data_IF_654594434208
#
_entry.id   IF_654594434208
#
_cell.length_a   1.000
_cell.length_b   1.000
_cell.length_c   1.000
_cell.angle_alpha   90.00
_cell.angle_beta   90.00
_cell.angle_gamma   90.00
#
_symmetry.space_group_name_H-M   'P 1'
#
loop_
_entity.id
_entity.type
_entity.pdbx_description
1 polymer ?
#
# COMPACT_ATOMS: atom_id res chain seq x y z
N UNK A 1 47.06 1.55 -33.34
CA UNK A 1 46.33 0.92 -32.22
C UNK A 1 46.74 1.99 -30.77
N UNK A 2 46.10 2.16 -30.41
CA UNK A 2 45.95 3.50 -29.00
C UNK A 2 44.74 3.11 -27.83
N UNK A 3 45.25 2.41 -27.26
CA UNK A 3 44.16 1.83 -25.96
C UNK A 3 43.81 3.21 -25.29
N UNK A 4 42.71 3.71 -25.39
CA UNK A 4 42.64 4.97 -24.78
C UNK A 4 42.13 4.78 -23.59
N UNK A 5 42.77 4.02 -22.27
CA UNK A 5 42.23 3.90 -21.13
C UNK A 5 42.02 5.02 -20.47
N UNK A 6 40.50 4.84 -20.28
CA UNK A 6 39.93 5.96 -19.64
C UNK A 6 39.47 5.58 -17.89
N UNK A 7 40.44 6.63 -17.31
CA UNK A 7 40.06 6.23 -15.67
C UNK A 7 38.70 6.40 -15.25
N UNK A 8 37.94 5.40 -14.35
CA UNK A 8 36.81 5.61 -14.28
C UNK A 8 36.95 6.04 -13.12
N UNK A 9 37.34 7.20 -12.12
CA UNK A 9 37.34 7.83 -11.24
C UNK A 9 37.26 9.03 -10.74
N UNK A 10 36.76 9.98 -11.75
CA UNK A 10 36.27 11.14 -11.44
C UNK A 10 34.13 11.04 -12.01
N UNK A 11 34.02 9.97 -11.91
CA UNK A 11 32.31 10.22 -11.77
C UNK A 11 31.47 10.30 -10.79
N UNK A 12 30.66 11.27 -10.39
CA UNK A 12 29.33 11.13 -9.26
C UNK A 12 29.07 9.24 -9.07
N UNK A 13 29.15 9.31 -7.80
CA UNK A 13 28.69 7.78 -7.35
C UNK A 13 27.61 7.14 -8.29
N UNK A 14 26.69 8.25 -8.65
CA UNK A 14 25.29 7.84 -8.84
C UNK A 14 25.43 7.60 -10.29
N UNK A 15 26.26 8.42 -11.21
CA UNK A 15 26.43 8.03 -12.47
C UNK A 15 26.13 6.76 -13.02
N UNK A 16 27.16 5.69 -12.78
CA UNK A 16 27.65 4.93 -13.23
C UNK A 16 26.69 3.64 -12.92
N UNK A 17 25.67 3.57 -12.11
CA UNK A 17 24.71 2.74 -11.85
C UNK A 17 23.19 2.87 -12.66
N UNK A 18 23.00 4.05 -12.59
CA UNK A 18 21.51 4.42 -13.05
C UNK A 18 21.41 4.33 -14.59
N UNK A 19 22.16 3.85 -15.51
CA UNK A 19 22.08 3.49 -17.06
C UNK A 19 21.50 2.54 -17.54
N UNK A 20 20.80 1.53 -16.84
CA UNK A 20 20.43 0.37 -17.12
C UNK A 20 19.04 -0.01 -16.73
N UNK A 21 18.14 1.38 -16.41
CA UNK A 21 16.57 1.15 -15.32
C UNK A 21 15.73 1.88 -16.45
N UNK A 22 16.13 3.00 -17.35
CA UNK A 22 15.10 3.68 -18.01
C UNK A 22 14.37 3.78 -19.93
N UNK A 23 15.26 2.39 -20.28
CA UNK A 23 14.91 2.35 -21.60
C UNK A 23 14.69 0.72 -21.64
N UNK A 24 13.63 0.56 -22.01
CA UNK A 24 13.14 -0.71 -22.99
C UNK A 24 14.00 -1.46 -23.91
N UNK A 25 14.35 -2.87 -23.97
CA UNK A 25 14.65 -3.18 -24.88
C UNK A 25 14.33 -2.76 -26.41
N UNK A 26 15.85 -2.42 -27.04
CA UNK A 26 15.77 -2.55 -28.56
C UNK A 26 16.70 -3.61 -28.67
N UNK A 27 16.33 -4.10 -29.33
CA UNK A 27 16.77 -5.53 -29.52
C UNK A 27 18.09 -5.18 -30.95
N UNK A 28 18.52 -6.13 -30.94
CA UNK A 28 20.38 -6.54 -31.72
C UNK A 28 20.09 -6.32 -32.93
N UNK A 29 20.60 -5.07 -33.49
CA UNK A 29 20.49 -4.58 -35.19
C UNK A 29 21.78 -4.06 -35.21
N UNK A 30 22.85 -3.89 -35.91
CA UNK A 30 24.08 -3.32 -36.18
C UNK A 30 23.60 -2.07 -37.36
N UNK A 31 23.93 -0.51 -36.99
CA UNK A 31 24.58 0.62 -37.29
C UNK A 31 25.03 1.33 -36.60
N UNK A 32 26.53 1.31 -37.14
CA UNK A 32 27.05 2.67 -36.57
C UNK A 32 26.95 4.09 -36.40
N UNK A 33 26.21 4.57 -35.34
CA UNK A 33 26.47 6.07 -35.36
C UNK A 33 27.08 6.44 -34.12
N UNK A 34 28.06 6.85 -34.36
CA UNK A 34 28.84 7.36 -33.22
C UNK A 34 28.84 8.92 -33.49
N UNK A 35 27.58 9.64 -32.70
CA UNK A 35 27.96 10.77 -32.82
C UNK A 35 27.06 11.40 -31.18
N UNK A 36 27.10 11.70 -30.24
CA UNK A 36 26.92 12.95 -29.67
C UNK A 36 25.91 11.91 -28.88
N UNK A 37 26.43 10.71 -27.95
CA UNK A 37 25.31 10.41 -26.70
C UNK A 37 25.86 11.34 -25.47
N UNK A 38 25.96 12.58 -25.73
CA UNK A 38 25.76 12.98 -24.05
C UNK A 38 25.30 12.33 -23.24
N UNK A 39 25.76 11.91 -22.64
CA UNK A 39 25.31 10.93 -21.24
C UNK A 39 24.65 11.41 -20.28
N UNK A 40 23.18 11.56 -20.46
CA UNK A 40 22.75 12.34 -19.55
C UNK A 40 22.91 11.56 -18.11
N UNK A 41 24.05 12.45 -17.81
CA UNK A 41 24.38 11.88 -16.19
C UNK A 41 22.90 12.46 -15.39
N UNK A 42 21.99 11.89 -14.94
CA UNK A 42 20.79 11.79 -14.21
C UNK A 42 21.87 12.49 -12.87
N UNK A 43 21.40 14.03 -12.90
CA UNK A 43 21.94 14.87 -11.98
C UNK A 43 21.56 14.96 -10.49
N UNK A 44 22.62 14.14 -9.80
CA UNK A 44 21.74 13.41 -8.59
C UNK A 44 22.88 14.23 -7.48
N UNK A 45 21.95 14.87 -6.18
CA UNK A 45 22.14 15.48 -5.49
C UNK A 45 22.59 14.43 -4.16
N UNK A 46 23.92 14.77 -3.67
CA UNK A 46 24.14 13.99 -3.20
C UNK A 46 24.36 14.44 -0.82
N UNK A 47 23.36 13.73 -0.26
CA UNK A 47 23.04 14.30 1.23
C UNK A 47 24.10 13.40 1.48
N UNK A 48 25.00 13.84 2.50
CA UNK A 48 25.50 15.27 3.13
C UNK A 48 26.43 15.86 2.13
N UNK A 49 27.25 15.16 1.16
CA UNK A 49 28.60 15.09 0.19
C UNK A 49 28.45 16.45 -0.10
N UNK A 50 27.24 17.01 -0.76
CA UNK A 50 27.22 18.65 -1.72
C UNK A 50 26.06 19.54 -0.88
N UNK A 51 25.45 18.40 -0.41
CA UNK A 51 24.08 19.50 0.74
C UNK A 51 24.41 19.29 2.07
N UNK A 52 24.15 19.88 2.76
CA UNK A 52 24.21 19.71 4.03
C UNK A 52 22.65 19.48 5.12
N UNK A 53 21.57 19.71 4.11
CA UNK A 53 20.80 18.91 4.61
C UNK A 53 20.25 18.08 3.37
N UNK A 54 18.93 17.34 4.03
CA UNK A 54 18.15 16.85 3.06
C UNK A 54 16.79 18.28 1.96
N UNK A 55 16.87 18.72 2.82
CA UNK A 55 15.37 20.17 2.74
C UNK A 55 16.45 21.02 1.50
N UNK A 56 17.44 21.38 1.85
CA UNK A 56 18.58 22.25 1.30
C UNK A 56 18.55 21.26 -0.71
N UNK A 57 19.09 20.49 -0.54
CA UNK A 57 19.31 19.36 -1.74
C UNK A 57 17.57 19.15 -2.07
N UNK A 58 16.55 19.46 -1.72
CA UNK A 58 14.89 19.54 -2.33
C UNK A 58 14.79 21.18 -2.63
N UNK A 59 15.42 21.72 -1.97
CA UNK A 59 15.02 23.39 -2.36
C UNK A 59 15.83 23.26 -4.16
N UNK A 60 17.05 23.19 -4.18
CA UNK A 60 18.16 23.39 -5.22
C UNK A 60 17.51 22.14 -6.22
N UNK A 61 16.98 21.10 -6.00
CA UNK A 61 16.77 20.16 -7.20
C UNK A 61 15.63 20.98 -8.14
N UNK A 62 15.53 20.55 -9.33
CA UNK A 62 14.86 20.66 -10.47
C UNK A 62 13.75 19.24 -10.63
N UNK A 63 13.23 19.86 -11.73
CA UNK A 63 11.56 18.64 -11.75
C UNK A 63 12.39 17.56 -12.36
N UNK A 64 11.98 16.34 -11.21
CA UNK A 64 12.48 14.95 -11.63
C UNK A 64 13.61 14.23 -11.43
N UNK A 65 14.85 15.32 -10.92
CA UNK A 65 16.30 14.98 -10.24
C UNK A 65 16.00 14.04 -8.72
N UNK A 66 17.22 13.39 -8.74
CA UNK A 66 17.61 12.68 -7.80
C UNK A 66 18.21 13.11 -6.84
N UNK A 67 17.32 13.21 -5.60
CA UNK A 67 18.71 13.40 -4.40
C UNK A 67 18.89 12.23 -3.59
N UNK A 68 20.16 11.49 -3.52
CA UNK A 68 20.57 10.29 -2.86
C UNK A 68 21.10 10.42 -1.40
N UNK A 69 20.55 9.97 -0.55
CA UNK A 69 21.10 10.48 0.78
C UNK A 69 21.79 9.06 1.40
N UNK A 70 22.61 9.53 1.85
CA UNK A 70 23.70 8.62 2.50
C UNK A 70 23.15 8.21 3.97
N UNK A 71 23.81 7.02 4.54
CA UNK A 71 23.46 6.47 5.44
C UNK A 71 23.30 7.52 6.56
N UNK A 72 22.52 7.78 7.82
CA UNK A 72 22.54 8.37 8.64
C UNK A 72 20.89 8.71 9.47
N UNK A 73 21.43 9.08 10.35
CA UNK A 73 19.95 10.02 10.90
C UNK A 73 19.17 10.81 11.00
N UNK A 74 18.46 11.11 10.02
CA UNK A 74 18.17 13.53 9.90
C UNK A 74 17.06 13.21 10.68
N UNK A 75 16.99 14.45 11.36
CA UNK A 75 16.03 14.98 11.95
C UNK A 75 15.55 16.60 11.21
N UNK A 76 14.37 16.26 10.50
CA UNK A 76 14.16 17.36 9.22
C UNK A 76 12.36 16.98 9.35
N UNK A 77 11.36 18.22 9.17
CA UNK A 77 10.69 17.86 8.52
C UNK A 77 10.73 18.67 6.73
N UNK A 78 10.17 17.83 5.90
CA UNK A 78 10.59 17.92 4.55
C UNK A 78 9.53 18.15 4.10
N UNK A 79 9.83 19.31 3.06
CA UNK A 79 8.71 19.48 2.21
C UNK A 79 8.94 20.25 0.92
N UNK A 80 8.03 18.82 0.21
CA UNK A 80 8.21 18.91 -1.47
C UNK A 80 6.40 19.54 -1.80
N UNK A 81 7.51 20.21 -2.41
CA UNK A 81 6.51 21.28 -3.06
C UNK A 81 6.68 22.03 -4.85
N UNK A 82 5.96 21.65 -5.54
CA UNK A 82 5.95 22.61 -7.23
C UNK A 82 6.80 21.87 -8.16
N UNK A 83 7.08 20.51 -7.65
CA UNK A 83 8.32 19.90 -8.36
C UNK A 83 7.84 18.24 -8.14
N UNK A 84 8.91 17.37 -8.84
CA UNK A 84 8.56 15.69 -8.95
C UNK A 84 10.32 16.03 -8.20
N UNK A 85 10.53 15.27 -7.48
CA UNK A 85 11.67 15.08 -6.92
C UNK A 85 11.23 13.20 -6.49
N UNK A 86 12.74 12.78 -7.04
CA UNK A 86 13.35 11.50 -6.51
C UNK A 86 14.46 11.73 -5.08
N UNK A 87 13.45 10.75 -4.31
CA UNK A 87 13.85 11.26 -2.72
C UNK A 87 14.20 9.60 -2.44
N UNK A 88 15.70 9.54 -2.57
CA UNK A 88 16.13 8.16 -2.39
C UNK A 88 17.57 7.93 -1.23
N UNK A 89 17.00 6.70 -0.20
CA UNK A 89 18.61 6.54 0.03
C UNK A 89 19.49 5.31 -1.43
N UNK A 90 20.75 4.74 -0.52
CA UNK A 90 21.11 3.94 -1.41
C UNK A 90 20.61 2.85 -1.55
N UNK A 91 19.49 2.29 -1.14
CA UNK A 91 18.79 1.31 -1.72
C UNK A 91 18.63 1.31 -2.84
N UNK A 92 18.26 2.64 -3.80
CA UNK A 92 17.89 2.88 -5.29
C UNK A 92 18.84 2.29 -5.78
N UNK A 93 20.57 2.24 -5.73
CA UNK A 93 21.69 1.77 -6.36
C UNK A 93 22.20 0.43 -5.54
N UNK A 94 22.22 0.10 -4.95
CA UNK A 94 23.10 -1.25 -4.43
C UNK A 94 21.80 -1.90 -3.86
N UNK A 95 20.49 -2.13 -3.97
CA UNK A 95 19.41 -2.74 -3.10
C UNK A 95 19.61 -3.92 -2.34
N UNK A 96 20.72 -3.23 -1.54
CA UNK A 96 20.76 -3.61 -0.28
C UNK A 96 20.33 -3.21 0.84
N UNK A 97 19.27 -4.12 1.34
CA UNK A 97 18.12 -3.66 2.27
C UNK A 97 18.37 -3.17 3.66
N UNK A 98 19.87 -3.34 3.99
CA UNK A 98 20.59 -2.26 4.97
C UNK A 98 20.71 -1.22 4.84
N UNK A 99 20.48 -0.75 3.78
CA UNK A 99 20.59 1.01 3.54
C UNK A 99 18.93 1.57 3.89
N UNK A 100 17.88 0.76 3.79
CA UNK A 100 16.68 1.01 3.96
C UNK A 100 16.79 1.21 5.52
N UNK A 101 17.63 0.68 6.80
CA UNK A 101 17.82 0.71 8.24
C UNK A 101 18.17 1.64 8.32
N UNK A 102 19.38 1.85 7.65
CA UNK A 102 20.60 2.71 7.77
C UNK A 102 20.34 4.14 7.32
N UNK A 103 19.32 4.61 6.84
CA UNK A 103 19.14 5.76 6.19
C UNK A 103 17.66 6.53 6.69
N UNK A 104 17.27 6.82 7.88
CA UNK A 104 16.72 6.97 8.91
C UNK A 104 16.25 8.28 8.87
N UNK A 105 14.63 8.59 8.39
CA UNK A 105 13.85 10.11 8.31
C UNK A 105 13.37 9.61 9.91
N UNK A 106 13.97 10.94 10.97
CA UNK A 106 13.33 10.54 12.43
C UNK A 106 11.96 12.26 12.95
N UNK A 107 11.59 11.98 13.07
CA UNK A 107 10.01 12.78 13.28
C UNK A 107 9.98 13.62 14.63
N UNK A 108 11.16 12.64 16.02
CA UNK A 108 11.65 13.08 16.98
C UNK A 108 11.88 14.39 17.33
N UNK A 109 11.37 15.59 17.62
CA UNK A 109 11.45 17.10 18.40
C UNK A 109 12.62 17.18 17.16
N UNK A 110 11.91 18.38 16.65
CA UNK A 110 12.71 19.31 16.50
C UNK A 110 12.55 20.56 16.82
N UNK A 111 13.63 21.32 17.65
CA UNK A 111 13.30 22.10 18.15
C UNK A 111 12.74 23.79 17.49
N UNK A 112 11.59 23.98 17.82
CA UNK A 112 11.63 25.50 17.83
C UNK A 112 12.44 26.36 17.93
N UNK A 113 12.90 27.29 17.50
CA UNK A 113 13.55 28.61 17.91
C UNK A 113 12.67 29.38 18.58
N UNK A 114 11.13 29.51 18.24
CA UNK A 114 10.23 30.20 19.30
C UNK A 114 10.00 29.50 20.67
N UNK A 115 10.34 30.16 21.55
CA UNK A 115 9.62 29.08 22.79
C UNK A 115 8.44 29.55 23.20
N UNK A 116 7.32 30.25 22.54
CA UNK A 116 6.21 30.85 22.85
C UNK A 116 4.92 30.12 22.35
N UNK A 117 5.40 28.99 21.86
CA UNK A 117 4.21 28.21 21.70
C UNK A 117 3.70 26.56 22.28
N UNK A 118 3.28 26.18 23.01
CA UNK A 118 3.46 24.62 23.43
C UNK A 118 3.67 23.86 22.24
N UNK A 119 5.50 23.51 22.49
CA UNK A 119 5.76 22.66 21.73
C UNK A 119 4.89 20.77 21.78
N UNK A 120 4.38 21.04 20.72
CA UNK A 120 4.10 19.49 20.51
C UNK A 120 5.25 18.49 20.43
N UNK A 121 5.69 17.93 21.11
CA UNK A 121 7.04 17.21 21.32
C UNK A 121 7.63 16.48 19.96
N UNK A 122 6.74 16.44 18.44
CA UNK A 122 6.55 15.99 17.50
C UNK A 122 6.37 16.47 16.54
N UNK A 123 6.76 16.18 15.31
CA UNK A 123 6.76 17.18 14.24
C UNK A 123 5.23 16.24 13.69
N UNK A 124 4.40 17.52 12.84
CA UNK A 124 3.36 17.07 12.20
C UNK A 124 3.37 16.17 11.27
N UNK A 125 4.51 16.24 10.11
CA UNK A 125 4.77 15.11 9.44
C UNK A 125 6.03 15.29 9.32
N UNK A 126 7.07 13.97 8.94
CA UNK A 126 8.13 13.71 8.55
C UNK A 126 8.27 14.15 6.86
N UNK A 127 7.57 13.75 6.16
CA UNK A 127 7.40 14.26 4.81
C UNK A 127 6.11 15.19 4.78
N UNK A 128 5.99 16.37 4.50
CA UNK A 128 5.10 16.82 3.96
C UNK A 128 5.36 17.09 2.36
N UNK A 129 4.26 16.17 1.63
CA UNK A 129 3.94 16.25 0.09
C UNK A 129 3.29 17.26 -0.47
N UNK A 130 3.03 18.28 -0.69
CA UNK A 130 1.96 19.43 -1.22
C UNK A 130 1.50 19.15 -2.08
N UNK A 131 0.07 19.58 -2.15
CA UNK A 131 -1.13 19.60 -3.45
C UNK A 131 -0.25 19.67 -4.94
N UNK A 132 0.81 20.92 -4.53
CA UNK A 132 1.16 21.10 -5.91
C UNK A 132 2.56 20.41 -6.58
N UNK A 133 3.06 19.86 -5.45
CA UNK A 133 4.30 18.70 -6.00
C UNK A 133 4.02 17.85 -7.32
N UNK A 134 4.45 17.01 -7.80
CA UNK A 134 4.62 16.71 -9.00
C UNK A 134 4.24 15.33 -9.15
N UNK A 135 3.76 14.77 -9.98
CA UNK A 135 3.23 13.36 -9.57
C UNK A 135 3.88 11.80 -9.82
N UNK A 136 5.09 12.45 -9.91
CA UNK A 136 6.94 11.34 -10.35
C UNK A 136 7.27 11.36 -9.06
N UNK A 137 6.90 12.33 -8.32
CA UNK A 137 7.20 12.52 -6.76
C UNK A 137 7.86 11.01 -6.12
N UNK A 138 8.59 10.19 -5.73
CA UNK A 138 9.31 9.51 -5.05
C UNK A 138 9.87 8.93 -3.91
N UNK A 139 9.42 8.42 -3.55
CA UNK A 139 9.94 8.59 -1.49
C UNK A 139 10.68 7.17 -1.75
N UNK A 140 11.82 6.56 -1.70
CA UNK A 140 12.01 5.62 -1.53
C UNK A 140 13.17 5.15 -0.99
N UNK A 141 13.26 3.45 0.16
CA UNK A 141 14.01 3.51 0.77
C UNK A 141 14.62 3.82 2.06
N UNK A 142 13.58 4.30 2.84
CA UNK A 142 14.16 5.13 4.33
C UNK A 142 13.39 4.18 5.35
N UNK A 143 13.96 4.17 6.42
CA UNK A 143 13.16 4.34 7.58
C UNK A 143 12.62 5.41 7.95
N UNK A 144 11.41 5.92 7.93
CA UNK A 144 10.40 6.69 8.85
C UNK A 144 9.95 6.83 9.75
N UNK A 145 9.92 7.19 10.78
CA UNK A 145 9.88 6.96 12.15
C UNK A 145 9.36 8.35 12.82
N UNK A 146 8.82 7.99 14.26
CA UNK A 146 8.81 9.62 15.34
C UNK A 146 8.12 10.31 14.64
N UNK A 147 7.23 10.41 13.57
CA UNK A 147 6.50 11.66 13.69
C UNK A 147 4.86 11.57 13.92
N UNK A 148 3.94 12.47 13.82
CA UNK A 148 2.36 12.70 14.34
C UNK A 148 2.28 11.71 12.73
N UNK A 149 2.70 12.22 11.77
CA UNK A 149 2.17 11.39 10.38
C UNK A 149 4.28 10.97 10.01
N UNK A 150 4.14 9.63 9.33
CA UNK A 150 5.45 9.44 8.97
C UNK A 150 5.63 10.08 7.72
N UNK A 151 4.40 10.36 6.76
CA UNK A 151 3.91 11.30 5.54
C UNK A 151 2.65 11.81 5.23
N UNK A 152 2.75 12.74 5.38
CA UNK A 152 1.33 13.65 5.47
C UNK A 152 0.99 13.71 3.40
N UNK A 153 0.63 13.50 2.68
CA UNK A 153 0.71 13.02 1.78
C UNK A 153 -0.81 13.92 0.51
N UNK A 154 -0.52 15.15 -0.20
CA UNK A 154 -1.86 15.79 -0.43
C UNK A 154 -1.47 15.81 -2.52
N UNK A 155 -0.59 14.99 -2.67
CA UNK A 155 -0.49 14.65 -3.90
C UNK A 155 -0.64 13.40 -4.22
N UNK A 156 -0.54 12.81 -5.93
CA UNK A 156 -0.25 11.21 -6.58
C UNK A 156 1.50 11.54 -5.96
N UNK A 157 1.66 10.40 -5.58
CA UNK A 157 3.28 10.43 -5.32
C UNK A 157 3.65 8.84 -5.36
N UNK A 158 4.94 8.14 -5.47
CA UNK A 158 5.32 6.85 -4.87
C UNK A 158 6.16 6.78 -4.01
N UNK A 159 5.49 5.91 -3.12
CA UNK A 159 6.40 5.45 -1.85
C UNK A 159 6.45 4.45 -2.06
N UNK A 160 7.47 3.72 -1.93
CA UNK A 160 8.56 2.48 -2.19
C UNK A 160 9.84 2.18 -1.51
N UNK A 161 9.72 0.63 -0.87
CA UNK A 161 10.52 -0.23 -0.10
C UNK A 161 11.17 0.87 1.50
N UNK A 162 9.85 1.68 1.54
CA UNK A 162 9.93 2.42 3.19
C UNK A 162 9.96 1.50 3.98
N UNK A 163 10.52 1.85 5.26
CA UNK A 163 10.35 0.98 6.64
C UNK A 163 9.26 1.88 8.01
N UNK A 164 8.18 1.97 7.66
CA UNK A 164 7.53 3.11 8.72
C UNK A 164 7.27 1.98 10.11
N UNK A 165 7.57 2.66 10.64
CA UNK A 165 7.58 2.57 12.86
C UNK A 165 7.41 3.89 13.46
N UNK A 166 6.12 3.55 14.56
CA UNK A 166 6.27 4.44 15.68
C UNK A 166 5.70 6.01 15.30
N UNK A 167 5.21 5.80 14.47
CA UNK A 167 4.20 7.27 13.70
C UNK A 167 2.76 7.08 14.14
N UNK A 168 2.43 8.45 14.47
CA UNK A 168 0.71 7.70 14.92
C UNK A 168 0.20 7.46 13.87
N UNK A 169 -0.03 8.25 12.81
CA UNK A 169 -0.25 7.86 11.44
C UNK A 169 1.24 7.70 10.22
N UNK A 170 1.30 6.02 9.59
CA UNK A 170 2.64 5.94 8.74
C UNK A 170 2.66 7.02 7.24
N UNK A 171 1.34 7.04 6.97
CA UNK A 171 1.03 7.62 6.15
C UNK A 171 -0.66 8.56 6.19
N UNK A 172 -0.92 9.37 6.06
CA UNK A 172 -1.91 9.80 5.46
C UNK A 172 -2.14 10.62 4.52
N UNK A 173 -2.98 10.22 3.58
CA UNK A 173 -3.30 10.53 2.78
C UNK A 173 -4.42 11.62 2.47
N UNK A 174 -4.24 12.73 2.11
CA UNK A 174 -5.15 14.21 1.92
C UNK A 174 -5.29 14.15 0.51
N UNK A 175 -6.33 13.67 0.42
CA UNK A 175 -6.64 13.63 -0.99
C UNK A 175 -5.41 13.35 -2.03
N UNK A 176 -4.25 13.18 -1.52
CA UNK A 176 -3.10 12.64 -2.57
C UNK A 176 -3.33 11.04 -3.34
N UNK A 177 -2.31 10.01 -2.93
CA UNK A 177 -2.37 8.76 -3.37
C UNK A 177 -1.41 8.72 -4.87
N UNK A 178 -2.03 7.87 -5.50
CA UNK A 178 -0.68 7.09 -6.62
C UNK A 178 -0.18 5.92 -6.16
N UNK A 179 0.97 5.59 -5.66
CA UNK A 179 1.41 4.43 -5.12
C UNK A 179 2.09 4.07 -4.05
N UNK A 180 1.68 3.09 -2.96
CA UNK A 180 2.06 2.34 -1.86
C UNK A 180 2.87 1.17 -1.90
N UNK A 181 3.88 1.06 -2.07
CA UNK A 181 4.30 -0.27 -2.64
C UNK A 181 5.57 -1.00 -1.95
N UNK A 182 5.65 -2.08 -1.54
CA UNK A 182 6.82 -3.20 -1.15
C UNK A 182 6.92 -2.30 0.44
N UNK A 183 6.80 -1.52 0.84
CA UNK A 183 6.53 -0.94 2.27
C UNK A 183 6.81 -2.01 2.99
N UNK A 184 6.98 -1.21 4.39
CA UNK A 184 6.76 -2.33 5.70
C UNK A 184 6.43 -1.12 7.09
N UNK A 185 4.70 -0.96 7.39
CA UNK A 185 4.28 -0.56 8.71
C UNK A 185 4.36 -1.68 9.66
N UNK A 186 5.11 -0.88 10.82
CA UNK A 186 5.37 -1.60 11.93
C UNK A 186 4.82 -1.27 13.27
N UNK A 187 4.05 -1.39 14.31
CA UNK A 187 3.89 -0.52 15.17
C UNK A 187 4.09 1.03 15.11
N UNK A 188 2.70 1.33 14.75
CA UNK A 188 2.41 2.73 14.42
C UNK A 188 1.02 2.75 15.56
N UNK A 189 1.46 4.19 16.06
CA UNK A 189 0.40 4.51 17.61
C UNK A 189 -1.09 4.35 16.65
N UNK A 190 -1.35 4.35 15.35
CA UNK A 190 -2.72 4.68 14.94
C UNK A 190 -2.77 3.93 13.93
N UNK A 191 -2.98 4.35 13.11
CA UNK A 191 -3.16 3.54 11.47
C UNK A 191 -1.84 3.33 10.74
N UNK A 192 -1.41 2.15 9.99
CA UNK A 192 -0.67 2.09 9.01
C UNK A 192 -1.04 3.34 7.74
N UNK A 193 -1.87 2.90 6.98
CA UNK A 193 -2.56 3.98 6.29
C UNK A 193 -3.89 4.35 5.80
N UNK A 194 -3.81 5.91 5.62
CA UNK A 194 -5.23 6.34 6.71
C UNK A 194 -5.26 7.13 4.39
N UNK A 195 -7.27 6.70 4.43
CA UNK A 195 -6.99 7.72 3.22
C UNK A 195 -7.96 8.39 3.14
N UNK A 196 -7.70 9.30 2.75
CA UNK A 196 -8.89 11.00 3.10
C UNK A 196 -9.21 11.15 2.14
N UNK A 197 -10.17 12.17 1.92
CA UNK A 197 -10.60 12.63 0.48
C UNK A 197 -10.52 12.39 -0.69
N UNK A 198 -10.07 12.77 -1.82
CA UNK A 198 -10.46 12.48 -2.85
C UNK A 198 -8.90 11.57 -3.38
N UNK A 199 -8.80 10.69 -2.73
CA UNK A 199 -7.85 9.69 -2.73
C UNK A 199 -7.79 8.66 -4.06
N UNK A 200 -7.06 8.56 -5.03
CA UNK A 200 -7.50 7.01 -6.23
C UNK A 200 -5.22 6.42 -5.66
N UNK A 201 -5.21 4.92 -5.18
CA UNK A 201 -4.05 4.50 -5.05
C UNK A 201 -3.85 3.56 -5.09
N UNK A 202 -3.21 2.54 -5.42
CA UNK A 202 -2.93 1.44 -5.38
C UNK A 202 -1.81 0.88 -3.96
N UNK A 203 -1.84 0.21 -2.90
CA UNK A 203 -2.08 0.20 -2.26
C UNK A 203 -1.35 -1.90 -2.01
N UNK A 204 0.03 -1.94 -2.67
CA UNK A 204 0.14 -3.31 -2.90
C UNK A 204 1.40 -3.94 -2.47
N UNK A 205 1.63 -5.21 -2.11
CA UNK A 205 2.68 -5.77 -1.66
C UNK A 205 3.60 -5.15 -0.48
N UNK A 206 2.74 -5.03 0.11
CA UNK A 206 3.53 -4.07 1.35
C UNK A 206 2.91 -4.84 2.79
N UNK A 207 3.70 -5.10 4.01
CA UNK A 207 3.39 -5.63 5.39
C UNK A 207 3.10 -4.44 6.08
N UNK A 208 1.93 -4.60 6.71
CA UNK A 208 1.15 -3.68 7.60
C UNK A 208 1.11 -4.94 9.13
N UNK A 209 1.77 -4.55 9.97
CA UNK A 209 1.58 -5.28 10.69
C UNK A 209 2.00 -4.59 12.63
N UNK A 210 1.20 -5.15 13.54
CA UNK A 210 1.05 -4.64 14.94
C UNK A 210 1.48 -3.37 14.87
N UNK A 211 0.00 -2.43 14.30
CA UNK A 211 -0.45 -0.97 14.30
C UNK A 211 -1.25 -1.18 15.35
N UNK A 212 -1.52 -0.11 16.35
CA UNK A 212 -2.11 0.43 17.40
C UNK A 212 -3.48 0.40 16.95
N UNK A 213 -4.19 0.82 16.05
CA UNK A 213 -5.29 1.08 15.56
C UNK A 213 -5.55 0.51 13.86
N UNK A 214 -5.85 0.47 12.92
CA UNK A 214 -6.43 -0.18 11.69
C UNK A 214 -5.30 -0.59 10.88
N UNK A 215 -4.98 -1.56 10.11
CA UNK A 215 -4.29 -2.14 8.86
C UNK A 215 -4.26 -1.09 7.95
N UNK A 216 -5.52 -0.43 7.41
CA UNK A 216 -5.71 0.45 6.15
C UNK A 216 -7.53 1.14 6.68
N UNK A 217 -7.09 2.24 7.28
CA UNK A 217 -8.79 3.29 6.81
C UNK A 217 -8.88 4.24 5.63
N UNK A 218 -10.09 3.70 5.51
CA UNK A 218 -10.58 4.20 4.30
C UNK A 218 -11.61 5.14 4.06
N UNK A 219 -11.66 6.53 4.23
CA UNK A 219 -12.93 7.17 4.16
C UNK A 219 -12.95 7.65 3.04
N UNK A 220 -14.99 7.29 2.98
CA UNK A 220 -15.21 8.02 1.67
C UNK A 220 -15.86 9.08 1.52
N UNK A 221 -15.25 10.25 2.18
CA UNK A 221 -15.52 11.48 2.36
C UNK A 221 -16.15 12.10 0.92
N UNK A 222 -17.21 12.96 0.87
CA UNK A 222 -17.99 13.59 -0.56
C UNK A 222 -17.06 13.98 -1.75
N UNK A 223 -17.35 12.78 -2.44
CA UNK A 223 -16.42 13.56 -3.64
C UNK A 223 -17.91 13.41 -5.05
N UNK A 224 -17.68 14.16 -5.98
CA UNK A 224 -18.45 14.11 -7.33
C UNK A 224 -17.29 14.28 -8.36
N UNK A 225 -17.11 13.16 -9.25
CA UNK A 225 -16.24 13.43 -10.29
C UNK A 225 -15.89 12.20 -11.07
N UNK A 226 -14.76 11.90 -11.87
CA UNK A 226 -14.17 10.78 -12.09
C UNK A 226 -14.33 9.66 -11.59
N UNK A 227 -14.10 8.47 -11.64
CA UNK A 227 -14.70 7.54 -10.68
C UNK A 227 -13.03 7.23 -10.25
N UNK A 228 -12.36 7.30 -9.02
CA UNK A 228 -11.54 7.00 -8.34
C UNK A 228 -11.46 6.23 -8.01
N UNK A 229 -10.05 5.14 -8.40
CA UNK A 229 -9.67 3.61 -8.32
C UNK A 229 -8.92 3.30 -6.96
N UNK A 230 -9.57 2.83 -5.79
CA UNK A 230 -9.03 2.27 -4.91
C UNK A 230 -8.59 1.33 -5.06
N UNK A 231 -6.90 0.37 -5.22
CA UNK A 231 -6.70 -0.82 -5.38
C UNK A 231 -5.57 -1.73 -4.41
N UNK A 232 -6.67 -2.45 -3.84
CA UNK A 232 -5.25 -3.06 -2.08
C UNK A 232 -5.36 -4.42 -2.60
N UNK A 233 -3.94 -4.89 -2.95
CA UNK A 233 -3.57 -5.97 -3.43
C UNK A 233 -2.03 -6.44 -2.82
N UNK A 234 -2.18 -7.77 -2.86
CA UNK A 234 -1.14 -8.84 -2.31
C UNK A 234 -0.21 -8.22 -1.01
N UNK A 235 -1.11 -7.77 -0.42
CA UNK A 235 -0.64 -7.14 0.74
C UNK A 235 -0.50 -8.41 2.34
N UNK A 236 0.08 -8.37 3.18
CA UNK A 236 0.22 -8.87 4.46
C UNK A 236 -0.40 -8.04 5.56
N UNK A 237 -1.50 -8.20 6.24
CA UNK A 237 -2.04 -6.93 6.81
C UNK A 237 -2.55 -8.27 8.38
N UNK A 238 -1.60 -8.01 9.21
CA UNK A 238 -2.02 -8.71 10.45
C UNK A 238 -1.64 -8.23 11.55
N UNK A 239 -2.32 -8.77 12.85
CA UNK A 239 -1.83 -8.49 14.51
C UNK A 239 -1.92 -6.95 14.49
N UNK A 240 -2.91 -6.03 13.51
CA UNK A 240 -3.17 -4.97 14.29
C UNK A 240 -4.35 -4.87 15.26
N UNK A 241 -4.35 -3.64 15.99
CA UNK A 241 -4.98 -3.51 17.41
C UNK A 241 -6.92 -3.01 16.97
N UNK A 242 -6.96 -2.63 15.91
CA UNK A 242 -8.50 -2.40 15.30
C UNK A 242 -8.68 -4.02 14.03
N UNK A 243 -9.07 -3.35 13.07
CA UNK A 243 -9.82 -3.96 11.78
C UNK A 243 -8.53 -4.00 11.00
N UNK A 244 -8.30 -5.14 10.14
CA UNK A 244 -7.53 -5.46 9.09
C UNK A 244 -7.47 -4.49 7.57
N UNK A 245 -8.92 -4.14 7.77
CA UNK A 245 -9.04 -2.87 6.18
C UNK A 245 -10.74 -2.31 7.05
N UNK A 246 -10.73 -1.06 7.42
CA UNK A 246 -11.74 -0.46 7.36
C UNK A 246 -12.13 0.35 6.95
N UNK A 247 -13.48 0.52 6.23
CA UNK A 247 -14.23 1.53 5.13
C UNK A 247 -15.54 2.26 5.90
N UNK A 248 -14.82 3.71 5.57
CA UNK A 248 -16.00 4.67 6.75
C UNK A 248 -17.22 5.06 5.58
N UNK A 249 -17.83 4.83 5.55
CA UNK A 249 -19.05 5.76 4.74
C UNK A 249 -19.74 7.02 5.20
N UNK A 250 -19.87 8.19 4.70
CA UNK A 250 -20.63 9.16 4.64
C UNK A 250 -21.95 9.47 4.20
N UNK A 251 -22.47 10.32 4.16
CA UNK A 251 -23.49 10.74 4.02
C UNK A 251 -24.29 10.85 2.67
N UNK A 252 -24.22 10.08 1.86
CA UNK A 252 -24.41 10.35 0.39
C UNK A 252 -23.27 9.04 -0.48
N UNK A 253 -23.61 10.01 -1.72
CA UNK A 253 -22.53 8.69 -2.60
C UNK A 253 -21.26 8.93 -2.96
N UNK A 254 -20.27 8.25 -2.92
CA UNK A 254 -19.25 9.15 -3.50
C UNK A 254 -18.73 8.38 -4.87
N UNK A 255 -17.86 9.48 -5.88
CA UNK A 255 -17.56 8.54 -7.22
C UNK A 255 -16.56 7.62 -6.90
N UNK A 256 -16.10 6.36 -6.26
CA UNK A 256 -15.10 5.45 -6.13
C UNK A 256 -15.41 3.99 -6.06
N UNK A 257 -14.35 3.25 -6.66
CA UNK A 257 -14.19 1.89 -6.73
C UNK A 257 -13.53 1.28 -5.90
N UNK A 258 -13.70 0.27 -5.40
CA UNK A 258 -12.37 -0.35 -4.29
C UNK A 258 -12.55 -1.65 -4.62
N UNK A 259 -11.29 -2.50 -5.14
CA UNK A 259 -10.69 -3.46 -5.17
C UNK A 259 -10.04 -4.15 -3.86
N UNK A 260 -10.38 -4.79 -3.19
CA UNK A 260 -9.46 -5.65 -2.20
C UNK A 260 -9.21 -7.29 -2.71
N UNK A 261 -7.77 -7.43 -3.38
CA UNK A 261 -7.87 -8.50 -3.55
C UNK A 261 -6.08 -9.43 -3.37
N UNK A 262 -6.25 -10.67 -3.22
CA UNK A 262 -5.12 -11.19 -3.15
C UNK A 262 -4.05 -10.71 -1.40
N UNK A 263 -5.08 -10.54 -0.52
CA UNK A 263 -5.01 -9.99 0.77
C UNK A 263 -4.62 -11.02 1.65
N UNK A 264 -3.58 -11.64 2.19
CA UNK A 264 -3.63 -12.37 4.14
C UNK A 264 -3.90 -11.14 4.80
N UNK A 265 -5.28 -10.92 4.93
CA UNK A 265 -5.72 -10.46 6.30
C UNK A 265 -5.86 -11.40 7.85
N UNK A 266 -4.99 -11.32 8.66
CA UNK A 266 -5.19 -12.45 9.40
C UNK A 266 -4.68 -11.70 11.25
N UNK A 267 -5.50 -12.40 12.12
CA UNK A 267 -4.85 -11.73 13.49
C UNK A 267 -5.10 -10.79 13.92
N UNK A 268 -5.88 -9.82 13.16
CA UNK A 268 -6.54 -8.23 14.04
C UNK A 268 -7.35 -8.38 15.14
N UNK A 269 -7.05 -7.88 15.72
CA UNK A 269 -7.79 -7.80 17.01
C UNK A 269 -9.53 -7.42 17.08
N UNK A 270 -10.24 -6.36 15.42
CA UNK A 270 -11.47 -6.84 14.81
C UNK A 270 -11.65 -7.35 13.95
N UNK A 271 -12.59 -6.53 12.83
CA UNK A 271 -13.11 -7.12 11.81
C UNK A 271 -11.84 -7.58 10.76
N UNK A 272 -11.46 -8.88 9.85
CA UNK A 272 -10.79 -8.67 9.09
C UNK A 272 -11.22 -7.53 8.11
N UNK A 273 -12.24 -7.49 7.06
CA UNK A 273 -12.70 -5.94 6.74
C UNK A 273 -14.03 -5.37 7.60
N UNK A 274 -13.71 -4.33 8.15
CA UNK A 274 -15.22 -3.49 8.22
C UNK A 274 -15.76 -2.72 7.65
N UNK A 275 -17.08 -2.29 7.88
CA UNK A 275 -17.93 -0.94 6.96
C UNK A 275 -18.53 -0.68 8.18
N UNK A 276 -17.96 1.03 7.97
CA UNK A 276 -19.11 1.55 9.03
C UNK A 276 -19.42 2.59 8.35
N UNK A 277 -20.89 3.45 8.78
CA UNK A 277 -21.36 4.57 8.25
C UNK A 277 -21.47 5.79 9.03
N UNK A 278 -21.67 6.94 8.56
CA UNK A 278 -21.97 8.29 9.07
C UNK A 278 -20.21 9.01 9.66
N UNK A 279 -19.32 8.42 9.14
CA UNK A 279 -18.09 8.76 9.96
C UNK A 279 -17.34 8.41 11.18
N UNK A 280 -18.20 7.27 11.65
CA UNK A 280 -17.83 6.72 12.59
C UNK A 280 -17.06 5.58 12.79
N UNK A 281 -15.63 6.30 13.22
CA UNK A 281 -14.20 5.32 13.49
C UNK A 281 -14.57 4.14 14.05
N UNK A 282 -14.76 3.98 15.63
CA UNK A 282 -14.53 3.15 16.28
C UNK A 282 -15.85 2.08 15.53
N UNK A 283 -15.10 0.55 15.19
CA UNK A 283 -15.95 -0.61 15.02
C UNK A 283 -16.79 -0.69 15.82
N UNK A 284 -17.69 -1.67 15.86
CA UNK A 284 -18.82 -2.01 16.67
C UNK A 284 -19.55 -3.08 16.16
N UNK A 285 -18.99 -3.55 14.91
CA UNK A 285 -19.88 -4.55 14.02
C UNK A 285 -20.74 -4.18 13.37
N UNK A 286 -21.47 -3.24 13.39
CA UNK A 286 -22.75 -3.25 12.66
C UNK A 286 -22.61 -3.62 11.54
N UNK A 287 -21.35 -3.20 10.57
CA UNK A 287 -21.79 -4.02 9.70
C UNK A 287 -22.90 -3.22 8.46
N UNK A 288 -22.67 -2.30 8.10
CA UNK A 288 -23.24 -1.20 7.21
C UNK A 288 -23.34 -1.63 5.75
N UNK A 289 -23.93 -0.92 5.02
CA UNK A 289 -24.56 -1.18 3.66
C UNK A 289 -23.56 0.16 3.11
N UNK A 290 -22.10 0.21 2.33
CA UNK A 290 -22.15 1.08 1.16
C UNK A 290 -22.53 1.09 0.04
N UNK A 291 -22.83 2.20 -0.07
CA UNK A 291 -23.29 2.68 -1.80
C UNK A 291 -22.76 2.18 -2.90
N UNK A 292 -21.22 2.44 -2.77
CA UNK A 292 -19.86 2.16 -3.52
C UNK A 292 -19.40 0.82 -4.13
N UNK A 293 -19.25 0.69 -5.20
CA UNK A 293 -18.86 -0.31 -6.05
C UNK A 293 -17.64 -1.38 -4.75
N UNK A 294 -17.82 -2.47 -4.42
CA UNK A 294 -16.54 -2.85 -3.94
C UNK A 294 -16.50 -4.47 -4.06
N UNK A 295 -15.39 -5.24 -4.31
CA UNK A 295 -15.06 -6.34 -4.86
C UNK A 295 -13.84 -6.56 -3.85
N UNK A 296 -14.34 -8.05 -3.53
CA UNK A 296 -13.47 -8.68 -2.41
C UNK A 296 -12.70 -10.06 -3.19
N UNK A 297 -11.60 -10.11 -3.58
CA UNK A 297 -11.32 -11.32 -4.29
C UNK A 297 -10.12 -11.81 -4.59
N UNK A 298 -10.73 -13.20 -4.02
CA UNK A 298 -9.43 -14.08 -3.56
C UNK A 298 -8.46 -13.93 -2.49
N UNK A 299 -9.00 -13.01 -1.05
CA UNK A 299 -7.89 -12.58 -0.13
C UNK A 299 -8.15 -14.28 1.09
N UNK A 300 -7.55 -14.28 1.93
CA UNK A 300 -7.28 -15.10 2.45
C UNK A 300 -7.56 -14.48 3.82
N UNK A 301 -8.60 -14.89 5.07
CA UNK A 301 -9.39 -13.51 5.67
C UNK A 301 -9.63 -14.74 7.14
N UNK A 302 -8.30 -14.59 8.05
CA UNK A 302 -8.22 -15.60 9.14
C UNK A 302 -7.82 -15.15 10.22
N UNK A 303 -8.75 -15.68 11.56
CA UNK A 303 -8.89 -15.38 12.99
C UNK A 303 -8.57 -13.87 12.77
N UNK A 304 -9.72 -13.70 12.80
CA UNK A 304 -9.64 -12.07 12.98
C UNK A 304 -11.20 -12.23 13.92
N UNK A 305 -11.80 -10.92 14.71
CA UNK A 305 -12.83 -11.21 15.44
C UNK A 305 -14.02 -11.32 14.38
N UNK A 306 -14.19 -10.93 13.41
CA UNK A 306 -15.08 -11.39 12.57
C UNK A 306 -14.22 -10.97 11.35
N UNK A 307 -14.45 -11.72 10.10
CA UNK A 307 -14.27 -12.32 8.83
C UNK A 307 -14.41 -10.79 8.26
N UNK A 308 -15.51 -10.48 7.95
CA UNK A 308 -16.13 -9.37 6.71
C UNK A 308 -17.27 -8.85 8.04
N UNK A 309 -17.56 -7.49 8.14
CA UNK A 309 -18.51 -6.76 8.78
C UNK A 309 -18.79 -5.59 7.92
N UNK A 310 -20.13 -6.30 7.28
CA UNK A 310 -21.10 -5.40 6.25
C UNK A 310 -20.93 -5.39 5.25
N UNK A 311 -20.88 -4.10 4.10
CA UNK A 311 -20.68 -4.35 2.51
C UNK A 311 -22.31 -5.00 1.81
N UNK A 312 -22.90 -4.42 2.27
CA UNK A 312 -24.53 -5.08 1.05
C UNK A 312 -24.55 -4.48 0.03
N UNK A 313 -23.75 -4.23 -0.46
CA UNK A 313 -23.52 -4.12 -2.04
C UNK A 313 -22.25 -5.00 -2.56
N UNK A 314 -21.43 -5.66 -2.00
CA UNK A 314 -20.05 -6.08 -1.94
C UNK A 314 -20.35 -7.27 -2.90
N UNK A 315 -19.37 -7.79 -3.80
CA UNK A 315 -19.03 -9.06 -4.71
C UNK A 315 -17.65 -9.97 -3.59
N UNK A 316 -18.17 -10.69 -3.38
CA UNK A 316 -17.34 -11.17 -2.48
C UNK A 316 -17.02 -13.06 -3.38
N UNK A 317 -16.06 -12.90 -3.87
CA UNK A 317 -15.29 -14.04 -4.46
C UNK A 317 -13.87 -14.47 -4.38
N UNK A 318 -14.07 -16.05 -4.39
CA UNK A 318 -12.95 -16.93 -4.21
C UNK A 318 -11.65 -16.47 -2.81
N UNK A 319 -12.43 -16.11 -2.06
CA UNK A 319 -11.78 -16.03 -0.86
C UNK A 319 -12.08 -17.04 0.14
N UNK A 320 -11.01 -17.07 1.28
CA UNK A 320 -10.87 -18.33 2.44
C UNK A 320 -11.13 -17.10 3.32
N UNK A 321 -12.70 -17.72 4.20
CA UNK A 321 -12.20 -17.07 5.89
C UNK A 321 -12.51 -18.11 7.20
N UNK A 322 -11.44 -18.39 7.46
CA UNK A 322 -10.89 -19.68 8.22
C UNK A 322 -10.71 -18.96 9.83
N UNK A 323 -11.59 -19.29 10.76
CA UNK A 323 -10.89 -19.56 12.11
C UNK A 323 -11.17 -18.29 12.80
N UNK A 324 -12.18 -17.68 12.22
CA UNK A 324 -12.78 -16.38 12.56
C UNK A 324 -13.61 -16.36 13.98
N UNK A 325 -12.63 -15.69 14.93
CA UNK A 325 -13.50 -15.88 16.22
C UNK A 325 -14.83 -15.57 16.31
N UNK A 326 -15.82 -14.92 15.80
CA UNK A 326 -17.06 -15.07 15.57
C UNK A 326 -17.77 -15.21 14.06
N UNK A 327 -17.96 -14.60 13.42
CA UNK A 327 -18.53 -15.28 12.09
C UNK A 327 -17.25 -14.31 11.24
N UNK A 328 -17.75 -15.29 9.72
CA UNK A 328 -16.92 -15.24 8.43
C UNK A 328 -17.72 -13.50 8.00
N UNK A 329 -19.09 -13.85 8.34
CA UNK A 329 -20.03 -12.87 7.54
C UNK A 329 -20.23 -12.48 8.48
N UNK A 330 -20.85 -10.85 8.78
CA UNK A 330 -22.30 -10.10 9.22
C UNK A 330 -23.07 -8.72 8.66
N UNK A 331 -24.15 -9.32 8.32
CA UNK A 331 -24.68 -8.38 7.35
C UNK A 331 -23.83 -7.74 5.80
N UNK A 332 -23.35 -8.78 5.56
CA UNK A 332 -23.16 -9.45 3.94
C UNK A 332 -24.67 -9.83 3.29
N UNK A 333 -25.57 -8.60 2.77
CA UNK A 333 -26.96 -8.95 2.19
C UNK A 333 -27.16 -7.91 1.32
N UNK A 334 -28.14 -7.96 0.85
CA UNK A 334 -29.09 -6.69 0.26
C UNK A 334 -28.49 -7.21 -1.29
N UNK A 335 -27.69 -6.72 -2.39
CA UNK A 335 -27.39 -6.82 -3.53
C UNK A 335 -25.76 -7.52 -3.62
N UNK A 336 -25.41 -8.28 -2.26
CA UNK A 336 -24.22 -8.17 -2.51
C UNK A 336 -24.12 -9.71 -3.42
N UNK A 337 -22.71 -10.48 -3.75
CA UNK A 337 -23.10 -11.93 -4.67
C UNK A 337 -21.63 -12.53 -3.84
N UNK A 338 -22.39 -13.48 -3.44
CA UNK A 338 -21.35 -14.64 -2.58
C UNK A 338 -20.54 -15.96 -3.92
N UNK A 339 -19.34 -15.82 -4.36
CA UNK A 339 -19.43 -17.06 -5.04
C UNK A 339 -18.09 -17.51 -4.76
N UNK A 340 -17.88 -19.09 -4.93
CA UNK A 340 -16.79 -19.84 -4.75
C UNK A 340 -15.89 -19.01 -3.48
N UNK A 341 -16.52 -18.71 -2.36
CA UNK A 341 -15.73 -19.01 -1.19
C UNK A 341 -15.40 -19.81 -0.06
N UNK A 342 -14.90 -20.14 0.62
CA UNK A 342 -14.89 -21.04 1.86
C UNK A 342 -14.83 -20.59 3.02
N UNK A 343 -15.75 -20.99 3.77
CA UNK A 343 -16.09 -20.63 5.08
C UNK A 343 -15.66 -22.32 5.94
N UNK A 344 -14.57 -21.90 7.49
CA UNK A 344 -13.87 -23.05 7.39
C UNK A 344 -13.80 -22.64 9.34
N UNK A 345 -14.27 -23.27 10.07
CA UNK A 345 -14.05 -23.55 11.86
C UNK A 345 -14.05 -21.49 12.32
N UNK A 346 -14.67 -21.22 11.78
CA UNK A 346 -15.49 -19.47 12.14
C UNK A 346 -16.06 -19.85 13.22
N UNK A 347 -16.56 -19.34 14.63
CA UNK A 347 -16.87 -19.60 15.91
C UNK A 347 -18.45 -19.74 15.41
N UNK A 348 -19.23 -19.06 14.51
CA UNK A 348 -20.16 -19.31 14.08
C UNK A 348 -20.77 -19.16 12.69
N UNK A 349 -21.94 -19.66 12.49
CA UNK A 349 -22.40 -19.09 11.33
C UNK A 349 -22.63 -17.40 10.57
N UNK A 350 -22.77 -17.31 9.37
CA UNK A 350 -23.22 -15.85 8.69
C UNK A 350 -24.29 -15.26 9.62
N UNK A 351 -23.94 -14.23 9.83
CA UNK A 351 -25.07 -13.65 10.48
C UNK A 351 -25.87 -12.75 9.65
N UNK A 352 -26.85 -12.73 9.49
CA UNK A 352 -27.98 -11.54 8.30
C UNK A 352 -26.90 -11.28 7.31
N UNK A 353 -26.51 -12.58 6.23
CA UNK A 353 -25.83 -12.59 5.28
C UNK A 353 -26.65 -13.44 4.17
N UNK A 354 -26.96 -12.58 2.57
CA UNK A 354 -27.35 -12.99 2.04
C UNK A 354 -26.69 -14.67 1.11
N UNK A 355 -26.84 -15.25 1.46
CA UNK A 355 -25.86 -16.82 0.96
C UNK A 355 -27.00 -17.24 0.01
N UNK A 356 -27.14 -16.27 -1.09
CA UNK A 356 -27.39 -16.64 -2.50
C UNK A 356 -26.45 -17.88 -2.91
N UNK A 357 -27.59 -18.81 -4.00
CA UNK A 357 -26.65 -19.90 -4.21
C UNK A 357 -25.44 -20.17 -4.77
N UNK A 358 -24.16 -19.84 -4.32
CA UNK A 358 -22.96 -20.02 -4.83
C UNK A 358 -22.48 -21.26 -4.36
N UNK A 359 -20.89 -21.79 -4.65
CA UNK A 359 -20.43 -22.58 -4.26
C UNK A 359 -19.89 -22.27 -2.98
N UNK A 360 -20.34 -22.48 -1.93
CA UNK A 360 -19.43 -22.47 -0.52
C UNK A 360 -19.11 -23.79 -0.55
N UNK A 361 -17.83 -23.60 0.08
CA UNK A 361 -17.28 -25.03 0.96
C UNK A 361 -16.85 -24.99 2.03
N UNK A 362 -17.05 -25.96 2.56
CA UNK A 362 -16.71 -26.15 4.10
C UNK A 362 -16.39 -26.91 4.19
N UNK A 363 -14.72 -27.32 3.97
CA UNK A 363 -14.01 -28.36 4.02
C UNK A 363 -12.62 -27.79 4.89
N UNK A 364 -11.62 -28.75 5.28
CA UNK A 364 -10.59 -27.83 5.99
C UNK A 364 -9.91 -27.44 4.82
N UNK A 365 -9.27 -26.35 4.76
CA UNK A 365 -8.37 -25.26 3.72
C UNK A 365 -6.96 -25.76 3.69
N UNK A 366 -6.63 -26.77 4.62
CA UNK A 366 -4.85 -27.15 5.21
C UNK A 366 -4.26 -25.93 5.06
N UNK A 367 -4.21 -24.69 5.84
CA UNK A 367 -3.42 -24.31 5.55
C UNK A 367 -1.94 -24.05 6.58
N UNK A 368 -1.18 -23.81 5.82
CA UNK A 368 0.35 -23.73 6.85
C UNK A 368 0.33 -22.68 7.64
N UNK A 369 1.61 -22.64 8.40
CA UNK A 369 1.96 -21.39 9.65
C UNK A 369 1.70 -20.18 8.98
N UNK A 370 1.94 -19.99 6.92
CA UNK A 370 2.00 -19.17 6.41
C UNK A 370 0.70 -18.67 6.22
N UNK A 371 -0.39 -19.29 5.91
CA UNK A 371 -1.91 -19.22 5.86
C UNK A 371 -1.61 -19.63 4.77
N UNK A 372 -1.10 -20.05 4.08
CA UNK A 372 -1.38 -21.00 2.56
C UNK A 372 -1.53 -22.64 2.70
N UNK A 373 -2.36 -22.44 1.53
CA UNK A 373 -3.10 -23.91 1.56
C UNK A 373 -1.85 -24.61 0.90
N UNK A 374 -1.59 -26.03 1.79
CA UNK A 374 -1.20 -27.05 1.20
C UNK A 374 -1.01 -27.43 -0.48
N UNK A 375 -0.59 -27.95 -1.15
CA UNK A 375 -0.93 -28.69 -2.84
C UNK A 375 -1.75 -29.40 -3.18
N UNK A 376 -2.15 -29.94 -1.69
CA UNK A 376 -3.09 -31.44 -2.13
C UNK A 376 -4.65 -30.82 -1.56
N UNK A 377 -4.67 -29.56 -1.14
CA UNK A 377 -5.60 -28.74 -0.45
C UNK A 377 -7.04 -28.90 -1.49
N UNK A 378 -8.18 -28.29 -1.21
CA UNK A 378 -9.64 -28.34 -1.55
C UNK A 378 -9.82 -26.52 -2.18
N UNK A 379 -8.60 -26.28 -1.75
CA UNK A 379 -8.63 -24.61 -2.19
C UNK A 379 -8.00 -24.74 -3.87
N UNK A 380 -7.30 -25.69 -4.49
CA UNK A 380 -6.13 -25.57 -5.03
C UNK A 380 -7.23 -25.99 -6.79
N UNK A 381 -7.46 -24.81 -7.80
CA UNK A 381 -8.46 -25.30 -8.68
C UNK A 381 -10.01 -24.93 -8.76
N UNK A 382 -9.84 -24.05 -7.49
CA UNK A 382 -11.81 -23.88 -6.98
C UNK A 382 -12.08 -22.83 -6.51
N UNK A 383 -11.44 -21.98 -7.54
CA UNK A 383 -12.13 -20.47 -7.63
C UNK A 383 -12.54 -20.57 -8.89
N UNK A 384 -13.36 -19.21 -9.42
CA UNK A 384 -14.08 -18.73 -10.77
C UNK A 384 -12.98 -17.99 -11.32
N UNK A 385 -13.05 -17.49 -12.16
CA UNK A 385 -12.74 -16.60 -13.48
C UNK A 385 -13.90 -15.38 -14.01
N UNK A 386 -15.05 -16.28 -13.50
CA UNK A 386 -16.17 -15.29 -14.31
C UNK A 386 -16.10 -14.16 -12.92
N UNK A 387 -15.82 -12.74 -12.56
CA UNK A 387 -16.18 -11.79 -12.07
C UNK A 387 -17.16 -10.65 -12.55
N UNK A 388 -18.20 -11.10 -12.19
CA UNK A 388 -19.50 -9.76 -12.87
C UNK A 388 -19.25 -8.74 -11.91
N UNK A 389 -18.69 -7.16 -11.88
CA UNK A 389 -18.59 -6.28 -11.54
C UNK A 389 -19.55 -5.39 -12.30
N UNK A 390 -20.57 -5.07 -11.91
CA UNK A 390 -21.66 -3.97 -12.03
C UNK A 390 -20.84 -3.00 -12.98
N UNK A 391 -20.84 -2.75 -14.17
CA UNK A 391 -20.64 -1.92 -15.67
C UNK A 391 -19.08 -2.83 -15.91
N UNK A 392 -18.38 -3.99 -15.57
CA UNK A 392 -16.88 -4.48 -16.17
C UNK A 392 -17.36 -5.74 -15.94
N UNK A 393 -17.06 -6.55 -16.87
CA UNK A 393 -16.89 -8.49 -16.88
C UNK A 393 -15.02 -8.05 -16.69
N UNK A 394 -14.69 -8.24 -15.26
CA UNK A 394 -12.96 -8.61 -15.03
C UNK A 394 -12.82 -10.04 -15.19
N UNK A 395 -12.38 -10.42 -16.49
CA UNK A 395 -12.01 -11.79 -16.18
C UNK A 395 -10.75 -12.08 -15.55
N UNK A 396 -10.77 -12.73 -14.31
CA UNK A 396 -9.30 -13.14 -14.04
C UNK A 396 -8.43 -13.53 -14.93
N UNK A 397 -7.47 -12.86 -15.53
CA UNK A 397 -6.53 -13.04 -16.80
C UNK A 397 -5.83 -14.55 -16.70
N UNK A 398 -6.27 -15.54 -17.29
CA UNK A 398 -5.12 -16.67 -17.72
C UNK A 398 -3.54 -17.45 -17.15
N UNK A 399 -3.20 -15.75 -17.07
CA UNK A 399 -1.68 -15.92 -16.96
C UNK A 399 -1.90 -15.34 -14.81
N UNK A 400 -2.56 -15.22 -14.62
CA UNK A 400 -2.66 -15.19 -13.23
C UNK A 400 -3.11 -16.28 -11.95
N UNK A 401 -3.10 -17.01 -12.45
CA UNK A 401 -3.59 -18.52 -12.19
C UNK A 401 -2.90 -19.41 -12.87
N UNK A 402 -3.14 -20.82 -12.40
CA UNK A 402 -2.29 -22.08 -13.06
C UNK A 402 -2.97 -22.67 -13.04
N UNK A 403 -3.23 -24.28 -13.52
CA UNK A 403 -4.17 -25.68 -13.33
C UNK A 403 -5.35 -24.71 -14.32
N UNK A 404 -6.44 -25.06 -13.91
CA UNK A 404 -7.81 -24.84 -14.40
C UNK A 404 -8.61 -23.99 -13.80
N UNK A 405 -8.73 -23.75 -13.21
CA UNK A 405 -8.89 -22.38 -12.22
C UNK A 405 -8.11 -21.74 -10.94
N UNK A 406 -8.25 -19.92 -10.81
CA UNK A 406 -7.81 -19.88 -9.72
C UNK A 406 -7.56 -20.61 -8.46
N UNK A 407 -6.87 -20.51 -7.52
CA UNK A 407 -7.00 -21.27 -6.11
C UNK A 407 -7.95 -20.00 -5.55
N UNK A 408 -8.44 -20.56 -4.05
CA UNK A 408 -8.65 -19.71 -3.60
C UNK A 408 -8.02 -19.55 -2.38
N UNK A 409 -8.64 -18.01 -2.04
CA UNK A 409 -7.45 -17.52 -0.92
C UNK A 409 -6.66 -16.30 -1.97
N UNK A 410 -5.78 -15.95 -1.02
CA UNK A 410 -4.50 -14.80 -1.21
C UNK A 410 -3.83 -15.44 -2.04
N UNK A 411 -3.24 -16.65 -2.10
CA UNK A 411 -2.33 -17.07 -2.61
C UNK A 411 -2.35 -18.33 -3.41
N UNK A 412 -1.70 -18.18 -5.02
CA UNK A 412 -1.39 -18.99 -5.83
C UNK A 412 -0.95 -20.15 -5.32
N UNK A 413 -0.93 -21.15 -5.61
CA UNK A 413 0.14 -22.48 -4.91
C UNK A 413 0.38 -22.95 -6.26
N UNK A 414 2.13 -23.39 -6.45
CA UNK A 414 2.41 -23.83 -7.03
C UNK A 414 3.04 -25.37 -7.37
#
# INVERSE_FOLDING_TARGET
>A
MSILTMHWTNLPKCACQIFCYVIGFIGCGSVSWCENLAEVAIKCLEVPEEYPSIQAAIDAAEDGETILIAPGVYHESLRISGKSVILASWYLTTKETKYIKQTVLDGSIVPDPDPEDDIDAVVDAVILIEPDAGPQTTILGFTIRDGDDGISCHAKSRILFNHFVNNKDAIDYEGGGGECRFNTFVANDDDAIDLDLACEVLVSNNILRDNDDDGIEIRLHDYEGPTLEIIIRDNTITGNGEDGIQVIDYPGHSDRRITIERNLIAENAMAGIGFMSDGITLEDYRGTTIPEPIALINNTICRNSYGLSGGGNVQVINNLFVENLHTPLKNVNGTAKLSHNLLWENGAEPIDSDLKSGLLIREDPQLDETYKPFVGSLCIDRGTTQIELRSQKNVVHPQAFRGSAPDLGAFEIR
#
